data_IF_048796411705
#
_entry.id   IF_048796411705
#
_cell.length_a   1.000
_cell.length_b   1.000
_cell.length_c   1.000
_cell.angle_alpha   90.00
_cell.angle_beta   90.00
_cell.angle_gamma   90.00
#
_symmetry.space_group_name_H-M   'P 1'
#
loop_
_entity.id
_entity.type
_entity.pdbx_description
1 polymer ?
#
# COMPACT_ATOMS: atom_id res chain seq x y z
N UNK A 1 2.88 23.46 20.29
CA UNK A 1 3.13 22.15 19.21
C UNK A 1 4.22 21.76 18.61
N UNK A 2 4.62 20.45 18.77
CA UNK A 2 5.58 19.77 18.05
C UNK A 2 5.49 19.66 16.34
N UNK A 3 7.00 20.93 16.17
CA UNK A 3 7.31 20.74 14.30
C UNK A 3 8.19 19.63 13.96
N UNK A 4 7.19 19.07 12.72
CA UNK A 4 8.15 18.10 12.13
C UNK A 4 8.07 18.23 9.97
N UNK A 5 9.37 17.96 10.00
CA UNK A 5 9.29 18.05 8.45
C UNK A 5 10.09 16.65 8.04
N UNK A 6 8.94 16.57 6.74
CA UNK A 6 9.61 15.12 6.40
C UNK A 6 9.62 15.69 4.93
N UNK A 7 10.78 15.08 4.52
CA UNK A 7 10.99 14.91 3.52
C UNK A 7 10.98 13.86 2.54
N UNK A 8 9.88 14.25 1.34
CA UNK A 8 9.62 12.92 0.17
C UNK A 8 8.29 13.11 0.93
N UNK A 9 7.59 13.74 -0.22
CA UNK A 9 5.89 13.52 -0.35
C UNK A 9 4.60 12.52 -1.41
N UNK A 10 6.04 11.32 -1.75
CA UNK A 10 5.28 10.23 -2.42
C UNK A 10 4.07 9.62 -0.83
N UNK A 11 3.97 8.38 -1.57
CA UNK A 11 2.36 7.96 -0.61
C UNK A 11 3.10 8.08 0.44
N UNK A 12 3.99 7.09 0.85
CA UNK A 12 4.44 6.62 2.43
C UNK A 12 4.99 8.39 3.61
N UNK A 13 5.34 9.32 2.73
CA UNK A 13 5.32 10.41 3.26
C UNK A 13 4.08 11.58 3.63
N UNK A 14 3.10 11.21 2.68
CA UNK A 14 1.83 11.62 2.68
C UNK A 14 1.24 10.84 4.15
N UNK A 15 0.86 9.89 3.58
CA UNK A 15 0.46 9.03 4.88
C UNK A 15 0.74 9.06 6.57
N UNK A 16 2.21 9.37 6.32
CA UNK A 16 3.03 9.39 7.73
C UNK A 16 2.76 10.76 7.95
N UNK A 17 2.32 11.90 7.27
CA UNK A 17 2.32 13.65 7.53
C UNK A 17 0.71 13.40 8.29
N UNK A 18 -0.13 12.40 7.18
CA UNK A 18 -1.80 12.49 7.66
C UNK A 18 -1.72 11.74 9.18
N UNK A 19 -0.71 10.88 9.38
CA UNK A 19 -0.92 10.29 11.01
C UNK A 19 -0.53 10.93 12.09
N UNK A 20 0.33 12.03 11.63
CA UNK A 20 0.92 12.81 12.43
C UNK A 20 0.18 14.01 12.82
N UNK A 21 -0.26 14.56 11.71
CA UNK A 21 -1.62 15.87 11.94
C UNK A 21 -2.26 15.43 12.94
N UNK A 22 -3.13 14.30 12.11
CA UNK A 22 -4.09 13.77 13.50
C UNK A 22 -3.72 13.42 14.68
N UNK A 23 -2.73 13.12 15.08
CA UNK A 23 -2.20 13.32 16.73
C UNK A 23 -1.46 14.74 17.12
N UNK A 24 -1.70 16.10 16.01
CA UNK A 24 -1.62 17.28 16.79
C UNK A 24 -0.35 17.68 16.65
N UNK A 25 0.25 17.17 15.62
CA UNK A 25 1.60 17.74 15.41
C UNK A 25 1.37 18.50 14.17
N UNK A 26 2.01 19.69 13.97
CA UNK A 26 2.32 20.52 12.50
C UNK A 26 3.36 20.08 11.72
N UNK A 27 3.26 18.91 10.71
CA UNK A 27 4.04 18.96 9.78
C UNK A 27 3.92 19.58 8.51
N UNK A 28 5.48 19.56 8.10
CA UNK A 28 5.85 20.10 6.62
C UNK A 28 6.15 19.23 5.80
N UNK A 29 5.58 19.31 4.38
CA UNK A 29 6.09 17.99 3.12
C UNK A 29 6.99 19.06 2.66
N UNK A 30 7.90 18.09 2.06
CA UNK A 30 9.14 18.88 1.28
C UNK A 30 9.31 17.63 0.22
N UNK A 31 9.28 18.47 -0.86
CA UNK A 31 9.41 17.19 -2.16
C UNK A 31 10.06 18.33 -3.65
N UNK A 32 10.36 17.61 -4.34
CA UNK A 32 10.97 17.96 -5.43
C UNK A 32 9.55 18.06 -6.46
N UNK A 33 8.81 17.55 -6.52
CA UNK A 33 7.63 17.53 -7.76
C UNK A 33 6.56 18.58 -6.57
N UNK A 34 5.63 18.61 -8.16
CA UNK A 34 4.84 19.70 -7.63
C UNK A 34 3.50 18.24 -6.84
N UNK A 35 2.45 19.52 -5.90
CA UNK A 35 1.41 19.73 -5.20
C UNK A 35 0.55 17.81 -5.54
N UNK A 36 0.16 17.79 -7.28
CA UNK A 36 -0.39 16.39 -7.61
C UNK A 36 0.53 15.18 -7.64
N UNK A 37 1.92 15.33 -7.40
CA UNK A 37 2.61 13.88 -7.16
C UNK A 37 2.93 12.92 -8.32
N UNK A 38 3.04 13.97 -9.47
CA UNK A 38 3.13 12.90 -10.67
C UNK A 38 4.35 12.33 -10.92
N UNK A 39 5.29 12.91 -10.05
CA UNK A 39 6.89 12.03 -10.44
C UNK A 39 6.66 10.74 -9.46
N UNK A 40 5.80 10.81 -8.52
CA UNK A 40 5.89 9.28 -7.58
C UNK A 40 5.85 8.34 -8.23
N UNK A 41 5.91 7.57 -7.27
CA UNK A 41 6.22 6.20 -8.04
C UNK A 41 4.22 5.57 -8.00
N UNK A 42 3.40 6.18 -6.89
CA UNK A 42 2.32 5.47 -6.63
C UNK A 42 1.54 6.46 -7.72
N UNK A 43 1.48 7.42 -8.57
CA UNK A 43 0.85 7.88 -9.60
C UNK A 43 1.13 6.92 -10.67
N UNK A 44 2.16 6.78 -10.89
CA UNK A 44 2.70 5.43 -11.99
C UNK A 44 1.93 3.93 -11.54
N UNK A 45 1.50 3.58 -10.41
CA UNK A 45 1.14 2.31 -10.08
C UNK A 45 0.09 2.22 -10.25
N UNK A 46 -0.86 0.66 -10.76
CA UNK A 46 -1.55 0.31 -10.56
C UNK A 46 -3.03 0.42 -10.05
N UNK A 47 -2.30 0.69 -8.89
CA UNK A 47 -3.43 0.62 -8.05
C UNK A 47 -4.03 -0.71 -7.26
N UNK A 48 -3.62 -1.34 -7.55
CA UNK A 48 -3.68 -2.93 -6.91
C UNK A 48 -2.30 -3.17 -5.50
N UNK A 49 -3.55 -3.57 -4.26
CA UNK A 49 -3.34 -3.74 -2.98
C UNK A 49 -3.53 -5.32 -2.82
N UNK A 50 -2.72 -6.09 -3.54
CA UNK A 50 -3.00 -7.65 -3.90
C UNK A 50 -1.72 -8.17 -3.03
N UNK A 51 -1.76 -8.14 -1.60
CA UNK A 51 -0.60 -8.81 -1.08
C UNK A 51 -0.23 -10.41 -1.40
N UNK A 52 -1.30 -10.88 -1.60
CA UNK A 52 -1.31 -12.73 -2.33
C UNK A 52 -0.77 -12.69 -3.78
N UNK A 53 -0.81 -11.44 -4.52
CA UNK A 53 -0.24 -11.53 -5.81
C UNK A 53 1.57 -11.41 -5.98
N UNK A 54 1.84 -10.09 -4.69
CA UNK A 54 3.36 -9.63 -3.99
C UNK A 54 3.85 -11.08 -3.98
N UNK A 55 3.78 -11.55 -2.74
CA UNK A 55 4.05 -13.04 -2.28
C UNK A 55 4.99 -13.99 -2.80
N UNK A 56 4.95 -14.39 -3.86
CA UNK A 56 5.88 -15.24 -4.99
C UNK A 56 7.50 -13.78 -5.50
N UNK A 57 7.35 -12.79 -5.07
CA UNK A 57 8.20 -12.30 -5.58
C UNK A 57 8.63 -11.04 -4.16
N UNK A 58 8.29 -11.14 -3.00
CA UNK A 58 8.46 -10.18 -1.78
C UNK A 58 8.53 -11.33 -0.68
N UNK A 59 9.39 -10.38 0.50
CA UNK A 59 9.74 -11.25 1.24
C UNK A 59 8.70 -11.60 2.64
N UNK A 60 8.67 -12.39 3.30
CA UNK A 60 7.22 -12.93 4.14
C UNK A 60 6.48 -11.67 4.92
N UNK A 61 7.54 -10.97 5.86
CA UNK A 61 7.48 -9.99 6.03
C UNK A 61 6.74 -8.82 5.59
N UNK A 62 6.72 -8.25 4.54
CA UNK A 62 6.46 -7.90 3.44
C UNK A 62 4.57 -7.36 2.77
N UNK A 63 4.45 -9.47 3.04
CA UNK A 63 2.96 -10.21 2.54
C UNK A 63 2.60 -9.62 3.79
N UNK A 64 3.22 -10.10 5.06
CA UNK A 64 2.44 -10.18 6.02
C UNK A 64 1.73 -8.33 6.72
N UNK A 65 2.71 -7.75 6.44
CA UNK A 65 2.67 -6.35 6.27
C UNK A 65 1.46 -5.86 5.35
N UNK A 66 1.51 -6.24 4.35
CA UNK A 66 0.30 -5.92 2.89
C UNK A 66 -0.91 -6.87 3.47
N UNK A 67 -0.80 -8.14 3.88
CA UNK A 67 -2.39 -8.17 4.39
C UNK A 67 -2.81 -7.04 5.68
N UNK A 68 -1.92 -6.96 7.17
CA UNK A 68 -2.62 -5.96 7.97
C UNK A 68 -2.85 -4.58 7.19
N UNK A 69 -2.62 -3.95 6.34
CA UNK A 69 -2.44 -2.98 5.56
C UNK A 69 -4.02 -2.76 4.62
N UNK A 70 -4.30 -3.99 4.38
CA UNK A 70 -5.81 -3.64 3.82
C UNK A 70 -6.46 -3.85 4.59
N UNK A 71 -6.51 -3.88 6.28
CA UNK A 71 -7.51 -3.94 7.28
C UNK A 71 -7.38 -2.48 7.02
N UNK A 72 -6.50 -1.95 7.02
CA UNK A 72 -6.18 -0.22 7.51
C UNK A 72 -7.05 0.33 6.71
N UNK A 73 -6.49 0.09 5.02
CA UNK A 73 -7.27 1.45 4.15
C UNK A 73 -8.74 1.43 4.09
N UNK A 74 -9.71 0.76 4.12
CA UNK A 74 -10.92 1.50 4.27
C UNK A 74 -10.92 2.05 5.75
N UNK A 75 -10.74 2.03 6.48
CA UNK A 75 -10.99 2.74 7.80
C UNK A 75 -10.04 4.78 7.68
N UNK A 76 -8.39 4.41 7.08
CA UNK A 76 -7.82 5.19 6.42
C UNK A 76 -8.54 6.56 5.65
N UNK A 77 -9.39 5.70 4.87
CA UNK A 77 -10.19 6.10 3.31
C UNK A 77 -11.42 6.63 3.72
N UNK A 78 -11.94 5.75 4.50
CA UNK A 78 -13.43 6.78 5.16
C UNK A 78 -12.91 8.12 6.03
N UNK A 79 -12.04 8.26 6.40
CA UNK A 79 -11.52 9.45 7.15
C UNK A 79 -11.33 11.02 6.26
N UNK A 80 -10.86 10.16 4.83
CA UNK A 80 -10.88 11.10 3.86
C UNK A 80 -12.09 12.17 3.06
N UNK A 81 -12.18 13.48 3.17
CA UNK A 81 -13.22 14.15 2.16
C UNK A 81 -13.18 13.45 0.69
N UNK A 82 -14.24 13.37 0.08
CA UNK A 82 -14.25 12.85 -1.28
C UNK A 82 -14.53 12.09 -2.04
N UNK A 83 -14.29 11.51 -2.81
CA UNK A 83 -14.66 10.54 -3.67
C UNK A 83 -13.78 9.68 -3.63
N UNK A 84 -13.84 8.54 -2.90
CA UNK A 84 -12.18 7.16 -3.05
C UNK A 84 -12.66 6.21 -4.06
N UNK A 85 -12.05 5.46 -4.93
CA UNK A 85 -11.97 4.35 -5.99
C UNK A 85 -12.17 2.67 -5.37
N UNK A 86 -11.86 2.78 -3.84
CA UNK A 86 -11.63 1.67 -3.23
C UNK A 86 -12.21 1.00 -3.33
N UNK A 87 -11.82 -0.21 -3.80
CA UNK A 87 -12.78 -1.74 -3.64
C UNK A 87 -12.29 -2.87 -3.23
N UNK A 88 -12.91 -3.85 -2.17
CA UNK A 88 -12.12 -4.99 -1.90
C UNK A 88 -13.03 -6.06 -2.61
N UNK A 89 -12.78 -6.23 -3.26
CA UNK A 89 -13.34 -7.82 -4.15
C UNK A 89 -12.50 -8.74 -4.14
N UNK A 90 -11.56 -9.15 -3.60
CA UNK A 90 -10.61 -10.34 -3.92
C UNK A 90 -9.70 -10.14 -4.82
N UNK A 91 -8.76 -11.38 -5.32
CA UNK A 91 -8.21 -11.37 -6.37
C UNK A 91 -7.98 -13.08 -6.76
N UNK A 92 -7.82 -12.84 -7.80
CA UNK A 92 -7.79 -13.85 -8.56
C UNK A 92 -6.42 -14.21 -9.63
N UNK A 93 -5.97 -15.27 -8.95
CA UNK A 93 -4.59 -15.79 -9.49
C UNK A 93 -4.37 -16.65 -10.38
N UNK A 94 -4.18 -16.76 -11.71
CA UNK A 94 -4.39 -17.80 -13.24
C UNK A 94 -2.97 -18.04 -13.37
N UNK A 95 -2.35 -19.47 -13.49
CA UNK A 95 -1.37 -19.76 -14.05
C UNK A 95 -1.82 -21.21 -15.03
N UNK A 96 -0.66 -20.66 -16.48
CA UNK A 96 -1.06 -21.49 -17.56
C UNK A 96 0.08 -22.29 -17.79
N UNK A 97 1.16 -22.33 -17.13
CA UNK A 97 2.32 -23.82 -17.19
C UNK A 97 2.07 -24.29 -15.92
N UNK A 98 2.62 -25.34 -15.82
CA UNK A 98 2.54 -26.73 -15.18
C UNK A 98 3.46 -25.97 -14.04
N UNK A 99 4.70 -25.71 -14.48
CA UNK A 99 6.02 -24.84 -13.58
C UNK A 99 5.45 -24.02 -12.18
N UNK A 100 4.49 -22.87 -13.27
CA UNK A 100 4.00 -21.88 -12.32
C UNK A 100 2.94 -22.41 -11.67
N UNK A 101 1.97 -23.74 -11.59
CA UNK A 101 0.88 -23.95 -11.16
C UNK A 101 1.90 -24.89 -10.14
N UNK A 102 2.85 -25.46 -10.00
CA UNK A 102 3.29 -26.31 -8.71
C UNK A 102 4.19 -25.34 -7.86
N UNK A 103 4.75 -24.35 -8.31
CA UNK A 103 4.68 -23.25 -7.35
C UNK A 103 4.09 -22.47 -6.75
N UNK A 104 2.99 -22.02 -7.64
CA UNK A 104 1.89 -21.72 -7.06
C UNK A 104 1.14 -22.30 -5.64
N UNK A 105 1.11 -23.73 -5.93
CA UNK A 105 0.13 -24.82 -4.83
C UNK A 105 1.63 -24.83 -3.51
N UNK A 106 2.37 -24.79 -3.90
CA UNK A 106 3.83 -24.56 -2.60
C UNK A 106 3.60 -23.38 -2.00
N UNK A 107 3.83 -22.46 -2.65
CA UNK A 107 3.07 -20.85 -2.14
C UNK A 107 1.73 -20.93 -1.30
N UNK A 108 0.66 -21.05 -1.80
CA UNK A 108 -0.58 -21.42 -1.07
C UNK A 108 -0.34 -22.29 0.71
N UNK A 109 0.61 -23.48 0.15
CA UNK A 109 0.86 -24.40 1.35
C UNK A 109 1.66 -23.64 2.22
N UNK A 110 2.85 -22.47 2.38
CA UNK A 110 3.32 -21.99 2.62
C UNK A 110 2.61 -21.25 3.51
N UNK A 111 1.67 -20.46 2.81
CA UNK A 111 0.91 -18.70 3.74
C UNK A 111 -0.33 -19.07 4.03
N UNK A 112 -1.11 -20.45 3.76
CA UNK A 112 -2.33 -20.45 4.39
C UNK A 112 -2.50 -21.67 5.27
N UNK A 113 -1.16 -22.42 5.64
CA UNK A 113 -1.02 -22.82 6.69
C UNK A 113 -1.10 -22.41 7.82
#
# INVERSE_FOLDING_TARGET
>A
MPTIAIIGAGLMGRLIALSLNRQGYQVTLFDKDQKSGQQSAAYAAAGLLTPLGEAMHSPRNIVEMGFAALALWPKLLATLSGYNFFQQTGTLVVSHEQDIVDYTAQFFQKYLE
#
